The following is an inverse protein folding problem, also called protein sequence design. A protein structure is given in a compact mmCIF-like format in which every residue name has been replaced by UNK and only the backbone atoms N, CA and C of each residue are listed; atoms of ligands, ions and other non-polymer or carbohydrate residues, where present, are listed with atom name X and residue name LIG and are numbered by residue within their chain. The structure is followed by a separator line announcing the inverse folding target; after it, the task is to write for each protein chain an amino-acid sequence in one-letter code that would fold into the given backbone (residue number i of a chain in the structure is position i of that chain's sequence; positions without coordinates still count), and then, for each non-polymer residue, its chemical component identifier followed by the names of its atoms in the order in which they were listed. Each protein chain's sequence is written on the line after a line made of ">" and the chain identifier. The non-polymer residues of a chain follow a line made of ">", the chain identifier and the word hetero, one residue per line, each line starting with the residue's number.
data_IF_230355783769
#
_entry.id   IF_230355783769
#
_cell.length_a   1.000
_cell.length_b   1.000
_cell.length_c   1.000
_cell.angle_alpha   90.00
_cell.angle_beta   90.00
_cell.angle_gamma   90.00
#
_symmetry.space_group_name_H-M   'P 1'
#
loop_
_entity.id
_entity.type
_entity.pdbx_description
1 polymer ?
#
# COMPACT_ATOMS: atom_id res chain seq x y z
N UNK A 1 -28.04 -61.96 37.71
CA UNK A 1 -29.46 -61.75 37.95
C UNK A 1 -28.98 -59.89 37.62
N UNK A 2 -28.50 -59.09 37.61
CA UNK A 2 -28.41 -59.34 35.82
C UNK A 2 -30.33 -58.68 35.48
N UNK A 3 -30.16 -57.46 34.79
CA UNK A 3 -29.41 -56.28 33.72
C UNK A 3 -30.33 -54.86 33.50
N UNK A 4 -29.63 -54.04 33.22
CA UNK A 4 -30.19 -52.97 32.40
C UNK A 4 -30.79 -52.60 31.27
N UNK A 5 -32.03 -51.77 31.22
CA UNK A 5 -32.39 -51.95 30.04
C UNK A 5 -32.76 -50.63 29.86
N UNK A 6 -31.34 -49.60 28.54
CA UNK A 6 -31.77 -48.43 28.49
C UNK A 6 -32.55 -48.28 27.21
N UNK A 7 -33.65 -47.57 27.22
CA UNK A 7 -34.17 -47.33 26.04
C UNK A 7 -33.74 -46.41 24.89
N UNK A 8 -33.28 -47.09 23.55
CA UNK A 8 -32.48 -46.34 22.74
C UNK A 8 -33.84 -46.82 21.35
N UNK A 9 -34.20 -45.36 20.69
CA UNK A 9 -34.75 -45.81 19.87
C UNK A 9 -33.63 -45.45 18.67
N UNK A 10 -33.33 -46.40 18.08
CA UNK A 10 -32.82 -46.72 16.48
C UNK A 10 -33.70 -46.87 15.34
N UNK A 11 -33.86 -46.12 14.20
CA UNK A 11 -34.06 -46.70 13.23
C UNK A 11 -33.44 -45.92 11.75
N UNK A 12 -32.53 -46.64 11.88
CA UNK A 12 -32.08 -46.73 10.32
C UNK A 12 -32.43 -48.14 9.80
N UNK A 13 -33.28 -47.90 8.51
CA UNK A 13 -33.13 -49.12 7.71
C UNK A 13 -33.21 -48.48 5.67
N UNK A 14 -32.51 -49.34 5.02
CA UNK A 14 -32.02 -48.91 3.87
C UNK A 14 -33.15 -48.70 2.89
N UNK A 15 -32.81 -48.17 2.15
CA UNK A 15 -33.15 -48.24 0.26
C UNK A 15 -33.46 -49.73 -0.09
N UNK A 16 -34.28 -49.85 -1.00
CA UNK A 16 -34.08 -49.91 -2.67
C UNK A 16 -35.01 -50.22 -3.56
N UNK A 17 -34.72 -49.58 -4.81
CA UNK A 17 -35.47 -49.65 -6.11
C UNK A 17 -36.67 -49.76 -6.88
N UNK A 18 -37.46 -49.51 -7.94
CA UNK A 18 -37.72 -49.76 -8.74
C UNK A 18 -38.53 -49.01 -9.98
N UNK A 19 -38.19 -48.37 -10.75
CA UNK A 19 -37.92 -47.63 -12.11
C UNK A 19 -39.06 -47.67 -12.35
N UNK A 20 -39.87 -46.70 -13.22
CA UNK A 20 -40.21 -46.67 -14.40
C UNK A 20 -40.27 -45.46 -15.09
N UNK A 21 -39.87 -45.38 -16.50
CA UNK A 21 -38.84 -44.68 -17.71
C UNK A 21 -40.69 -43.82 -18.65
N UNK A 22 -40.39 -42.91 -18.32
CA UNK A 22 -40.91 -41.52 -19.55
C UNK A 22 -40.08 -40.70 -19.71
N UNK A 23 -39.32 -40.85 -21.18
CA UNK A 23 -38.90 -39.82 -21.90
C UNK A 23 -39.18 -38.36 -22.28
N UNK A 24 -39.02 -37.47 -21.92
CA UNK A 24 -39.07 -36.29 -22.58
C UNK A 24 -37.39 -35.93 -22.81
N UNK A 25 -37.27 -35.79 -24.40
CA UNK A 25 -36.12 -35.51 -24.41
C UNK A 25 -36.04 -33.48 -24.96
N UNK A 26 -35.88 -33.00 -23.52
CA UNK A 26 -35.52 -31.61 -24.07
C UNK A 26 -33.96 -31.37 -24.73
N UNK A 27 -33.73 -30.67 -25.54
CA UNK A 27 -33.03 -30.05 -26.31
C UNK A 27 -31.72 -29.90 -25.34
N UNK A 28 -30.34 -30.03 -25.32
CA UNK A 28 -29.09 -29.68 -24.58
C UNK A 28 -28.48 -28.55 -25.49
N UNK A 29 -28.73 -27.04 -24.86
CA UNK A 29 -28.17 -26.36 -25.33
C UNK A 29 -27.16 -25.92 -24.30
N UNK A 30 -25.92 -26.48 -24.85
CA UNK A 30 -24.56 -26.19 -24.30
C UNK A 30 -24.58 -25.21 -23.93
N UNK A 31 -24.49 -24.35 -22.54
CA UNK A 31 -24.90 -22.72 -22.64
C UNK A 31 -22.79 -23.10 -22.30
N UNK A 32 -22.30 -22.05 -23.39
CA UNK A 32 -21.11 -22.10 -22.98
C UNK A 32 -20.53 -21.26 -21.30
N UNK A 33 -19.81 -21.83 -20.48
CA UNK A 33 -19.44 -21.82 -19.50
C UNK A 33 -18.43 -20.50 -19.61
N UNK A 34 -19.66 -19.29 -19.35
CA UNK A 34 -18.51 -17.83 -19.13
C UNK A 34 -18.92 -17.57 -17.94
N UNK A 35 -17.66 -17.64 -16.82
CA UNK A 35 -17.81 -17.51 -15.63
C UNK A 35 -17.66 -16.01 -15.38
N UNK A 36 -19.25 -15.72 -15.58
CA UNK A 36 -19.15 -14.12 -15.54
C UNK A 36 -19.34 -13.90 -13.95
N UNK A 37 -18.22 -12.72 -13.77
CA UNK A 37 -17.85 -12.82 -12.20
C UNK A 37 -18.99 -11.96 -11.57
N UNK A 38 -20.28 -12.19 -11.03
CA UNK A 38 -21.00 -11.62 -10.25
C UNK A 38 -20.46 -10.44 -9.08
N UNK A 39 -19.94 -9.12 -9.85
CA UNK A 39 -19.69 -7.84 -8.92
C UNK A 39 -20.80 -7.54 -8.02
N UNK A 40 -20.64 -7.80 -6.81
CA UNK A 40 -21.73 -7.39 -5.61
C UNK A 40 -21.82 -5.82 -5.96
N UNK A 41 -22.91 -5.69 -5.57
CA UNK A 41 -23.27 -3.43 -5.92
C UNK A 41 -22.71 -3.31 -4.33
N UNK A 42 -22.22 -2.46 -4.15
CA UNK A 42 -21.52 -1.42 -3.02
C UNK A 42 -22.24 -1.61 -1.78
N UNK A 43 -24.11 -1.95 -2.16
CA UNK A 43 -25.02 -2.38 -0.57
C UNK A 43 -24.96 -3.50 -0.12
N UNK A 44 -24.50 -4.04 -1.44
CA UNK A 44 -24.31 -6.02 -0.89
C UNK A 44 -23.07 -5.76 -0.08
N UNK A 45 -21.81 -5.17 -0.32
CA UNK A 45 -20.65 -5.43 -0.15
C UNK A 45 -20.98 -4.82 1.71
N UNK A 46 -21.67 -3.78 1.42
CA UNK A 46 -21.54 -2.55 2.92
C UNK A 46 -22.73 -3.31 3.80
N UNK A 47 -23.55 -4.23 3.50
CA UNK A 47 -24.00 -5.22 4.27
C UNK A 47 -23.55 -6.48 4.69
N UNK A 48 -22.83 -7.20 3.53
CA UNK A 48 -22.18 -8.11 3.94
C UNK A 48 -20.72 -8.16 5.06
N UNK A 49 -20.43 -6.64 4.95
CA UNK A 49 -18.96 -5.77 5.61
C UNK A 49 -19.72 -5.42 7.64
N UNK A 50 -20.71 -5.66 7.18
CA UNK A 50 -21.77 -5.51 8.57
C UNK A 50 -21.36 -6.69 9.59
N UNK A 51 -22.33 -7.64 8.53
CA UNK A 51 -23.04 -8.71 8.69
C UNK A 51 -21.50 -9.56 9.65
N UNK A 52 -20.48 -9.61 8.39
CA UNK A 52 -19.14 -9.65 9.29
C UNK A 52 -18.81 -9.27 10.61
N UNK A 53 -18.93 -7.80 10.70
CA UNK A 53 -18.78 -7.05 12.22
C UNK A 53 -18.91 -7.65 12.80
N UNK A 54 -20.78 -7.40 12.68
CA UNK A 54 -21.38 -8.67 13.97
C UNK A 54 -21.14 -9.72 14.37
N UNK A 55 -20.62 -10.51 13.36
CA UNK A 55 -20.34 -11.79 13.69
C UNK A 55 -19.17 -11.73 14.40
N UNK A 56 -18.14 -10.89 14.22
CA UNK A 56 -16.46 -11.03 14.76
C UNK A 56 -16.70 -10.49 16.03
N UNK A 57 -17.46 -9.21 16.28
CA UNK A 57 -17.87 -8.55 17.85
C UNK A 57 -18.45 -9.71 18.29
N UNK A 58 -19.84 -10.44 17.97
CA UNK A 58 -19.95 -11.80 18.54
C UNK A 58 -19.05 -12.68 19.30
N UNK A 59 -17.94 -13.08 18.24
CA UNK A 59 -17.22 -14.30 18.73
C UNK A 59 -16.12 -13.46 20.11
N UNK A 60 -15.74 -12.42 19.76
CA UNK A 60 -15.38 -11.57 20.77
C UNK A 60 -15.83 -11.26 22.04
N UNK A 61 -16.75 -11.05 22.02
CA UNK A 61 -17.86 -11.16 23.11
C UNK A 61 -18.15 -12.70 23.91
N UNK A 62 -18.49 -13.34 22.86
CA UNK A 62 -18.63 -15.05 23.69
C UNK A 62 -17.30 -15.79 24.27
N UNK A 63 -15.91 -14.92 23.72
CA UNK A 63 -14.59 -15.56 24.27
C UNK A 63 -14.46 -14.87 25.51
N UNK A 64 -14.52 -13.25 25.43
CA UNK A 64 -14.46 -12.87 26.37
C UNK A 64 -15.55 -13.56 27.72
N UNK A 65 -16.33 -13.56 27.55
CA UNK A 65 -17.22 -14.36 28.47
C UNK A 65 -17.31 -15.38 28.88
N UNK A 66 -16.21 -16.57 28.25
CA UNK A 66 -15.65 -17.63 28.17
C UNK A 66 -14.51 -17.30 29.85
N UNK A 67 -14.01 -16.19 29.82
CA UNK A 67 -13.20 -16.35 30.53
C UNK A 67 -13.27 -15.12 32.07
N UNK A 68 -14.41 -14.74 31.54
CA UNK A 68 -14.64 -13.46 32.31
C UNK A 68 -14.94 -13.67 33.87
N UNK A 69 -15.64 -15.22 34.32
CA UNK A 69 -16.07 -15.38 35.52
C UNK A 69 -14.67 -15.57 36.68
N UNK A 70 -13.21 -16.08 35.55
CA UNK A 70 -12.15 -16.47 36.18
C UNK A 70 -11.52 -14.71 36.51
N UNK A 71 -11.52 -14.16 35.21
CA UNK A 71 -11.05 -12.82 35.47
C UNK A 71 -11.60 -12.08 36.56
N UNK A 72 -12.89 -12.19 36.59
CA UNK A 72 -13.74 -11.22 38.05
C UNK A 72 -13.28 -11.73 39.34
N UNK A 73 -13.00 -13.16 39.36
CA UNK A 73 -13.17 -13.69 40.31
C UNK A 73 -11.27 -13.36 41.24
N UNK A 74 -10.44 -13.50 40.18
CA UNK A 74 -9.05 -13.23 40.57
C UNK A 74 -9.07 -11.77 40.69
N UNK A 75 -9.76 -10.86 40.21
CA UNK A 75 -9.60 -9.33 40.54
C UNK A 75 -10.42 -9.03 41.56
N UNK A 76 -11.72 -9.52 41.96
CA UNK A 76 -11.56 -9.77 43.89
C UNK A 76 -11.02 -10.34 44.33
N UNK A 77 -10.54 -11.20 44.55
CA UNK A 77 -9.54 -11.91 45.31
C UNK A 77 -8.39 -11.41 45.75
N UNK A 78 -7.96 -10.55 44.13
CA UNK A 78 -6.30 -9.85 44.59
C UNK A 78 -6.40 -8.05 44.58
N UNK A 79 -7.63 -7.99 44.44
CA UNK A 79 -8.28 -6.20 44.94
C UNK A 79 -7.38 -5.27 43.91
N UNK A 80 -7.56 -6.14 42.63
CA UNK A 80 -6.98 -5.43 41.42
C UNK A 80 -8.27 -5.21 40.49
N UNK A 81 -8.38 -4.54 39.87
CA UNK A 81 -9.51 -4.05 38.58
C UNK A 81 -8.52 -3.86 37.24
N UNK A 82 -7.01 -3.96 37.39
CA UNK A 82 -5.83 -3.99 36.34
C UNK A 82 -5.44 -5.23 35.97
N UNK A 83 -5.72 -5.52 35.00
CA UNK A 83 -4.90 -6.70 34.18
C UNK A 83 -3.83 -7.24 34.24
N UNK A 84 -3.18 -6.05 34.27
CA UNK A 84 -1.22 -6.25 34.54
C UNK A 84 -1.04 -6.69 35.36
N UNK A 85 -1.48 -6.08 36.64
CA UNK A 85 -1.36 -6.03 37.82
C UNK A 85 -1.82 -7.30 38.77
N UNK A 86 -3.25 -7.55 37.69
CA UNK A 86 -3.69 -9.15 38.29
C UNK A 86 -2.83 -10.02 37.92
N UNK A 87 -2.46 -10.11 36.67
CA UNK A 87 -1.04 -11.06 36.41
C UNK A 87 0.55 -11.12 37.36
N UNK A 88 -0.05 -10.00 37.44
CA UNK A 88 1.55 -9.58 39.04
C UNK A 88 1.39 -10.45 40.09
N UNK A 89 0.13 -10.49 40.93
CA UNK A 89 -0.01 -10.46 41.68
C UNK A 89 -0.36 -12.02 41.86
N UNK A 90 -0.82 -12.24 40.86
CA UNK A 90 -1.19 -14.15 40.69
C UNK A 90 0.05 -14.54 40.47
N UNK A 91 1.02 -14.41 39.79
CA UNK A 91 2.31 -15.18 39.38
C UNK A 91 2.68 -14.97 40.79
N UNK A 92 3.01 -13.83 41.45
CA UNK A 92 3.49 -13.83 42.77
C UNK A 92 2.90 -14.65 43.92
N UNK A 93 1.91 -14.43 43.85
CA UNK A 93 1.23 -15.42 45.01
C UNK A 93 1.37 -16.85 45.04
N UNK A 94 1.64 -17.61 43.75
CA UNK A 94 1.16 -18.83 43.08
C UNK A 94 3.29 -19.19 43.71
N UNK A 95 4.01 -18.29 43.50
CA UNK A 95 5.51 -18.37 43.34
C UNK A 95 6.08 -18.55 44.64
N UNK A 96 4.92 -17.66 46.29
CA UNK A 96 5.59 -17.60 47.24
C UNK A 96 4.49 -18.86 48.21
N UNK A 97 3.75 -19.75 47.23
CA UNK A 97 3.53 -21.35 47.53
C UNK A 97 4.28 -22.25 47.17
N UNK A 98 5.41 -21.98 46.29
CA UNK A 98 6.53 -22.63 45.51
C UNK A 98 6.38 -23.62 44.47
N UNK A 99 5.03 -22.93 43.98
CA UNK A 99 4.68 -23.29 42.54
C UNK A 99 5.76 -22.61 41.33
N UNK A 100 5.93 -23.24 40.47
CA UNK A 100 6.95 -22.29 39.52
C UNK A 100 6.42 -22.56 38.48
N UNK A 101 5.73 -20.77 37.72
CA UNK A 101 5.03 -20.97 36.85
C UNK A 101 6.01 -20.98 35.44
N UNK A 102 5.79 -21.68 34.86
CA UNK A 102 7.16 -21.23 33.34
C UNK A 102 6.93 -19.93 32.84
N UNK A 103 7.81 -19.87 32.31
CA UNK A 103 7.96 -18.54 31.65
C UNK A 103 7.53 -18.78 30.15
N UNK A 104 6.52 -18.45 29.46
CA UNK A 104 6.15 -18.78 27.79
C UNK A 104 7.55 -18.90 27.07
N UNK A 105 7.56 -19.76 26.69
CA UNK A 105 8.72 -19.95 25.35
C UNK A 105 8.92 -19.02 24.18
N UNK A 106 9.91 -18.59 24.44
CA UNK A 106 10.58 -17.32 23.80
C UNK A 106 10.89 -17.81 22.20
N UNK A 107 10.59 -17.26 21.33
CA UNK A 107 11.19 -17.90 20.23
C UNK A 107 12.46 -16.94 20.05
N UNK A 108 13.05 -17.35 19.03
CA UNK A 108 14.64 -16.81 18.51
C UNK A 108 14.05 -15.85 17.99
N UNK A 109 15.02 -14.70 17.86
CA UNK A 109 14.66 -13.21 17.19
C UNK A 109 14.32 -13.23 16.09
N UNK A 110 14.88 -14.74 14.88
CA UNK A 110 14.47 -14.82 13.91
C UNK A 110 13.27 -15.26 13.50
N UNK A 111 12.95 -15.92 14.32
CA UNK A 111 11.73 -16.82 14.54
C UNK A 111 10.44 -15.57 14.31
N UNK A 112 10.54 -14.69 15.50
CA UNK A 112 9.94 -14.01 15.70
C UNK A 112 9.83 -12.89 14.55
N UNK A 113 10.84 -12.74 13.93
CA UNK A 113 10.89 -11.69 12.56
C UNK A 113 10.05 -12.45 10.99
N UNK A 114 10.33 -13.60 10.91
CA UNK A 114 9.68 -14.67 10.68
C UNK A 114 8.47 -14.88 10.18
N UNK A 115 8.10 -14.90 11.63
CA UNK A 115 6.20 -14.78 12.11
C UNK A 115 5.58 -13.19 11.98
N UNK A 116 6.50 -12.31 12.63
CA UNK A 116 5.86 -10.83 12.06
C UNK A 116 5.50 -11.01 10.67
N UNK A 117 6.38 -11.22 9.86
CA UNK A 117 6.74 -11.32 8.49
C UNK A 117 5.32 -11.94 7.85
N UNK A 118 5.07 -12.64 8.43
CA UNK A 118 3.74 -13.99 7.59
C UNK A 118 2.82 -13.18 7.94
N UNK A 119 2.52 -13.09 9.48
CA UNK A 119 1.31 -11.91 10.00
C UNK A 119 1.11 -10.54 8.89
N UNK A 120 2.32 -9.73 8.85
CA UNK A 120 1.86 -9.02 8.14
C UNK A 120 1.91 -9.01 6.88
N UNK A 121 2.69 -9.69 5.66
CA UNK A 121 2.11 -10.38 5.29
C UNK A 121 0.48 -10.83 4.23
N UNK A 122 0.22 -11.10 5.99
CA UNK A 122 -1.55 -11.60 5.71
C UNK A 122 -2.18 -10.42 5.36
N UNK A 123 -2.02 -9.51 5.96
CA UNK A 123 -2.92 -8.28 6.59
C UNK A 123 -2.77 -7.62 4.83
N UNK A 124 -1.59 -7.23 5.04
CA UNK A 124 -1.14 -6.31 3.41
C UNK A 124 -2.49 -7.29 2.11
N UNK A 125 -2.44 -8.54 2.40
CA UNK A 125 -3.05 -9.39 1.15
C UNK A 125 -4.33 -8.77 1.42
N UNK A 126 -5.30 -8.56 2.81
CA UNK A 126 -6.17 -7.74 2.33
C UNK A 126 -6.49 -6.41 2.24
N UNK A 127 -5.54 -5.74 1.66
CA UNK A 127 -5.79 -4.53 1.11
C UNK A 127 -5.56 -2.84 2.15
N UNK A 128 -5.64 -2.12 1.82
CA UNK A 128 -5.01 -0.41 2.61
C UNK A 128 -5.95 -0.12 3.78
N UNK A 129 -7.27 -1.06 3.60
CA UNK A 129 -8.10 -0.86 4.57
C UNK A 129 -7.88 -1.41 6.17
N UNK A 130 -7.32 -2.83 5.33
CA UNK A 130 -7.15 -3.59 7.04
C UNK A 130 -5.50 -2.96 7.29
N UNK A 131 -4.50 -2.62 6.62
CA UNK A 131 -3.41 -2.22 6.63
C UNK A 131 -3.52 -0.87 7.49
N UNK A 132 -4.57 -0.16 6.93
CA UNK A 132 -4.18 1.61 7.95
C UNK A 132 -4.95 0.95 9.85
N UNK A 133 -6.05 0.13 9.26
CA UNK A 133 -7.01 0.28 10.38
C UNK A 133 -6.17 -1.34 11.65
N UNK A 134 -5.63 -2.28 10.71
CA UNK A 134 -4.43 -2.57 11.86
C UNK A 134 -3.23 -1.50 12.88
N UNK A 135 -2.93 -0.71 11.43
CA UNK A 135 -1.94 0.66 12.26
C UNK A 135 -2.04 1.07 13.42
N UNK A 136 -3.62 1.82 13.05
CA UNK A 136 -4.59 2.53 13.78
C UNK A 136 -4.46 1.74 15.03
N UNK A 137 -5.20 0.38 15.28
CA UNK A 137 -5.04 0.52 16.37
C UNK A 137 -3.89 -0.42 17.04
N UNK A 138 -2.86 -0.85 16.10
CA UNK A 138 -1.28 -0.55 17.18
C UNK A 138 -1.11 0.37 17.56
N UNK A 139 -1.19 1.41 17.09
CA UNK A 139 -0.97 3.36 17.95
C UNK A 139 -1.77 3.32 19.03
N UNK A 140 -2.80 2.59 18.61
CA UNK A 140 -3.99 2.71 19.93
C UNK A 140 -3.62 2.30 21.34
N UNK A 141 -2.99 0.73 21.08
CA UNK A 141 -2.52 -0.11 22.49
C UNK A 141 -1.22 0.81 22.46
N UNK A 142 -0.12 1.32 22.19
CA UNK A 142 0.80 2.34 22.59
C UNK A 142 2.05 0.96 22.56
N UNK A 143 3.48 1.72 21.84
CA UNK A 143 4.52 0.73 21.64
C UNK A 143 5.40 0.13 22.57
N UNK A 144 4.79 0.48 24.08
CA UNK A 144 5.07 0.06 25.27
C UNK A 144 4.19 -1.11 25.57
N UNK A 145 3.06 -1.43 25.09
CA UNK A 145 2.12 -2.49 25.38
C UNK A 145 2.07 -3.83 24.76
N UNK A 146 3.19 -3.18 23.18
CA UNK A 146 3.43 -3.94 21.86
C UNK A 146 4.53 -5.49 22.00
N UNK A 147 3.98 -6.68 22.02
CA UNK A 147 4.64 -7.59 21.60
C UNK A 147 6.01 -6.86 20.95
N UNK A 148 6.84 -7.94 20.94
CA UNK A 148 8.29 -7.98 19.97
C UNK A 148 8.17 -7.92 18.83
N UNK A 149 6.88 -9.26 18.07
CA UNK A 149 6.44 -9.53 17.53
C UNK A 149 5.64 -8.41 16.54
N UNK A 150 4.93 -8.22 17.61
CA UNK A 150 3.58 -7.07 17.21
C UNK A 150 4.85 -5.58 16.73
N UNK A 151 5.59 -5.65 17.41
CA UNK A 151 6.52 -4.02 17.00
C UNK A 151 7.18 -4.49 15.56
N UNK A 152 7.74 -6.04 15.35
CA UNK A 152 8.47 -5.50 13.74
C UNK A 152 7.00 -6.00 12.34
N UNK A 153 5.67 -6.52 13.34
CA UNK A 153 5.18 -6.80 12.28
C UNK A 153 4.05 -5.26 11.50
N UNK A 154 4.27 -4.39 13.47
CA UNK A 154 3.72 -2.77 13.34
C UNK A 154 5.01 -1.95 12.09
N UNK A 155 5.77 -2.01 12.62
CA UNK A 155 7.17 -1.74 11.43
C UNK A 155 6.53 -1.92 9.90
N UNK A 156 6.48 -3.01 9.47
CA UNK A 156 6.30 -3.28 8.30
C UNK A 156 5.06 -2.88 7.28
N UNK A 157 4.12 -2.88 8.35
CA UNK A 157 2.83 -2.41 8.22
C UNK A 157 2.60 -0.63 7.57
N UNK A 158 3.20 -0.05 8.66
CA UNK A 158 3.74 1.24 8.26
C UNK A 158 4.32 1.60 7.26
N UNK A 159 5.35 0.85 7.00
CA UNK A 159 6.22 0.89 5.66
C UNK A 159 5.31 0.70 4.57
N UNK A 160 4.38 -0.27 4.76
CA UNK A 160 3.92 -0.55 3.64
C UNK A 160 2.57 0.51 3.65
N UNK A 161 1.72 1.04 4.77
CA UNK A 161 0.77 1.89 4.38
C UNK A 161 1.64 3.26 3.81
N UNK A 162 2.71 4.15 4.25
CA UNK A 162 3.23 5.20 3.56
C UNK A 162 3.69 4.76 2.63
N UNK A 163 4.31 3.74 1.74
CA UNK A 163 4.18 3.42 0.36
C UNK A 163 2.60 3.84 -0.29
N UNK A 164 1.66 3.38 0.20
CA UNK A 164 0.52 3.17 -0.68
C UNK A 164 0.25 4.64 -0.68
N UNK A 165 0.25 5.72 0.73
CA UNK A 165 0.09 6.70 0.57
C UNK A 165 0.66 7.76 -0.04
N UNK A 166 1.81 7.26 0.09
CA UNK A 166 3.05 8.49 -1.11
C UNK A 166 3.01 8.13 -3.09
N UNK A 167 2.03 6.75 -3.24
CA UNK A 167 1.96 6.32 -4.51
C UNK A 167 0.36 7.29 -4.62
N UNK A 168 -0.62 7.45 -4.11
CA UNK A 168 -1.71 7.70 -4.06
C UNK A 168 -2.10 9.61 -4.22
N UNK A 169 -0.87 9.76 -3.25
CA UNK A 169 -0.24 11.65 -3.27
C UNK A 169 0.31 11.94 -4.53
N UNK A 170 0.95 11.14 -4.96
CA UNK A 170 1.51 11.35 -6.65
C UNK A 170 0.60 10.99 -7.78
N UNK A 171 -0.43 10.07 -7.53
CA UNK A 171 -1.73 9.71 -7.95
C UNK A 171 -2.13 10.96 -8.64
N UNK A 172 -2.53 11.81 -7.20
CA UNK A 172 -3.89 12.76 -7.23
C UNK A 172 -3.03 13.76 -7.65
N UNK A 173 -1.88 14.14 -8.51
CA UNK A 173 -1.40 15.65 -8.94
C UNK A 173 -0.91 14.60 -10.37
N UNK A 174 -0.99 13.69 -11.07
CA UNK A 174 -1.34 12.90 -12.15
C UNK A 174 0.59 12.43 -12.43
N UNK A 175 1.24 12.46 -11.45
CA UNK A 175 2.53 12.00 -11.41
C UNK A 175 3.05 10.17 -11.47
N UNK A 176 3.69 9.88 -12.08
CA UNK A 176 3.64 8.47 -12.27
C UNK A 176 5.04 7.99 -10.89
N UNK A 177 4.20 7.06 -10.67
CA UNK A 177 4.45 5.95 -9.30
C UNK A 177 5.96 5.51 -9.27
N UNK A 178 6.51 5.95 -10.67
CA UNK A 178 8.09 5.20 -10.91
C UNK A 178 9.15 6.99 -10.51
N UNK A 179 8.34 7.93 -10.45
CA UNK A 179 9.40 8.61 -9.59
C UNK A 179 9.81 8.43 -7.98
N UNK A 180 9.20 7.59 -7.73
CA UNK A 180 9.59 7.24 -6.02
C UNK A 180 10.50 6.15 -6.53
N UNK A 181 11.19 5.56 -7.51
CA UNK A 181 12.01 4.63 -7.59
C UNK A 181 13.29 5.49 -8.19
N UNK A 182 13.12 6.61 -8.87
CA UNK A 182 14.29 7.36 -9.32
C UNK A 182 15.23 7.61 -8.09
N UNK A 183 16.27 7.34 -8.43
CA UNK A 183 17.96 7.86 -7.17
C UNK A 183 17.53 9.06 -7.21
N UNK A 184 17.68 10.19 -8.10
CA UNK A 184 17.26 11.71 -8.09
C UNK A 184 16.08 12.25 -7.26
N UNK A 185 15.34 11.69 -7.40
CA UNK A 185 14.01 11.96 -6.51
C UNK A 185 14.25 11.40 -5.12
N UNK A 186 14.78 10.61 -4.72
CA UNK A 186 14.94 9.67 -3.39
C UNK A 186 16.15 10.60 -2.63
N UNK A 187 16.87 10.91 -3.64
CA UNK A 187 18.14 11.93 -3.01
C UNK A 187 17.50 13.35 -2.61
N UNK A 188 16.88 13.28 -3.28
CA UNK A 188 16.11 15.04 -3.11
C UNK A 188 14.82 14.47 -1.97
N UNK A 189 14.23 13.76 -2.00
CA UNK A 189 13.17 13.31 -0.43
C UNK A 189 13.93 13.32 0.52
N UNK A 190 14.94 12.91 0.56
CA UNK A 190 16.04 12.37 1.61
C UNK A 190 16.59 13.56 2.28
N UNK A 191 16.30 15.14 2.17
CA UNK A 191 16.33 16.22 2.71
C UNK A 191 15.32 16.99 3.37
N UNK A 192 13.72 16.25 3.06
CA UNK A 192 12.89 16.86 4.20
C UNK A 192 12.49 15.63 5.32
N UNK A 193 12.26 16.46 5.81
CA UNK A 193 11.53 15.34 7.13
C UNK A 193 10.34 14.20 6.87
N UNK A 194 10.46 13.62 7.45
CA UNK A 194 9.33 12.49 7.43
C UNK A 194 7.49 12.78 7.32
N UNK A 195 7.72 14.26 8.06
CA UNK A 195 5.79 14.98 8.55
C UNK A 195 5.58 15.53 7.19
N UNK A 196 6.79 15.66 5.83
CA UNK A 196 6.19 16.59 4.73
C UNK A 196 5.72 15.84 3.86
N UNK A 197 4.25 16.20 3.00
CA UNK A 197 3.75 15.54 2.31
C UNK A 197 4.59 15.53 1.02
N UNK A 198 4.54 14.45 0.20
CA UNK A 198 5.35 14.05 -0.80
C UNK A 198 4.98 14.69 -1.95
N UNK A 199 3.85 15.20 -2.16
CA UNK A 199 3.25 16.10 -2.85
C UNK A 199 3.58 17.55 -3.17
N UNK A 200 4.17 17.86 -1.80
CA UNK A 200 5.03 19.16 -1.59
C UNK A 200 6.50 19.15 -2.09
N UNK A 201 7.25 18.03 -1.71
CA UNK A 201 8.29 17.71 -2.23
C UNK A 201 8.59 16.93 -3.67
N UNK A 202 7.21 17.03 -4.23
CA UNK A 202 7.51 16.52 -5.95
C UNK A 202 7.38 17.53 -6.56
N UNK A 203 6.65 18.84 -5.83
CA UNK A 203 5.93 19.95 -6.65
C UNK A 203 7.42 20.73 -6.66
N UNK A 204 8.01 20.88 -5.52
CA UNK A 204 9.32 21.58 -5.70
C UNK A 204 10.62 21.05 -6.39
N UNK A 205 10.79 19.44 -6.26
CA UNK A 205 11.55 18.73 -7.30
C UNK A 205 11.18 19.03 -8.45
N UNK A 206 10.06 18.89 -9.06
CA UNK A 206 9.43 19.86 -10.41
C UNK A 206 10.20 20.98 -10.75
N UNK A 207 9.96 21.90 -10.07
CA UNK A 207 10.14 23.26 -10.47
C UNK A 207 12.00 23.54 -10.13
N UNK A 208 12.55 22.38 -9.45
CA UNK A 208 14.10 22.70 -9.81
C UNK A 208 14.96 21.90 -11.10
N UNK A 209 13.61 21.56 -11.45
CA UNK A 209 14.52 20.27 -13.12
C UNK A 209 14.52 21.40 -13.61
N UNK A 210 15.92 21.36 -14.52
CA UNK A 210 15.63 21.95 -15.79
C UNK A 210 14.62 21.88 -16.86
N UNK A 211 13.36 22.94 -17.05
CA UNK A 211 12.72 22.91 -17.86
C UNK A 211 13.16 22.76 -18.84
N UNK A 212 12.92 21.95 -20.25
CA UNK A 212 13.39 21.84 -21.19
C UNK A 212 13.28 23.61 -21.85
N UNK A 213 14.14 24.19 -21.87
CA UNK A 213 13.80 25.78 -22.82
C UNK A 213 13.12 25.60 -23.99
N UNK A 214 11.42 25.57 -24.05
CA UNK A 214 10.97 25.88 -25.89
C UNK A 214 11.82 26.89 -25.74
N UNK A 215 12.69 26.50 -26.62
CA UNK A 215 13.46 28.30 -26.51
C UNK A 215 12.33 29.21 -27.27
N UNK A 216 11.74 30.22 -26.40
CA UNK A 216 11.34 31.36 -27.01
C UNK A 216 12.29 31.97 -28.13
N UNK A 217 11.64 31.62 -29.45
CA UNK A 217 12.28 32.54 -30.16
C UNK A 217 13.72 33.37 -30.29
N UNK A 218 13.14 34.24 -29.26
CA UNK A 218 13.88 35.31 -28.97
C UNK A 218 14.87 35.82 -28.07
N UNK A 219 15.51 34.35 -27.33
CA UNK A 219 16.85 34.59 -26.69
C UNK A 219 17.77 33.59 -27.15
N UNK A 220 18.60 34.01 -28.32
CA UNK A 220 20.08 33.32 -28.44
C UNK A 220 20.99 34.39 -27.93
N UNK A 221 21.42 34.53 -26.52
CA UNK A 221 22.91 34.99 -25.84
C UNK A 221 24.25 33.94 -26.80
N UNK A 222 24.57 34.10 -27.88
CA UNK A 222 25.76 32.92 -28.32
C UNK A 222 26.35 34.36 -27.59
N UNK A 223 27.24 33.03 -26.76
CA UNK A 223 28.91 33.92 -26.06
C UNK A 223 29.82 33.79 -27.76
N UNK A 224 29.87 34.25 -28.42
CA UNK A 224 31.16 33.98 -29.30
C UNK A 224 31.34 35.55 -29.96
N UNK A 225 32.66 36.22 -29.54
CA UNK A 225 33.17 37.72 -30.04
C UNK A 225 32.48 37.44 -31.64
N UNK A 226 31.44 37.80 -32.35
CA UNK A 226 31.13 37.51 -33.70
C UNK A 226 31.70 39.11 -34.54
N UNK A 227 32.69 38.44 -35.09
CA UNK A 227 33.52 39.51 -36.55
C UNK A 227 32.35 39.95 -37.10
N UNK A 228 30.99 40.25 -37.07
CA UNK A 228 29.79 41.12 -37.24
C UNK A 228 29.78 40.42 -38.81
N UNK A 229 30.74 39.14 -39.25
CA UNK A 229 30.01 38.69 -40.22
C UNK A 229 29.29 37.62 -40.41
N UNK A 230 28.06 37.66 -41.13
CA UNK A 230 26.83 36.95 -40.85
C UNK A 230 27.39 35.83 -42.19
N UNK A 231 27.64 34.24 -41.78
CA UNK A 231 27.82 33.34 -42.78
C UNK A 231 26.99 33.21 -43.93
N UNK A 232 25.53 33.48 -43.86
CA UNK A 232 24.36 33.81 -45.10
C UNK A 232 23.65 35.18 -44.70
N UNK A 233 23.75 35.96 -46.12
CA UNK A 233 23.16 37.03 -46.41
C UNK A 233 21.67 37.08 -47.21
N UNK A 234 20.45 37.53 -46.99
CA UNK A 234 19.10 37.41 -47.74
C UNK A 234 19.37 38.45 -48.87
N UNK A 235 18.64 38.20 -49.74
CA UNK A 235 18.64 39.12 -51.03
C UNK A 235 18.25 40.46 -50.44
N UNK A 236 17.17 40.85 -49.83
CA UNK A 236 16.62 42.02 -49.08
C UNK A 236 18.02 42.48 -47.70
N UNK A 237 18.70 42.03 -47.37
CA UNK A 237 19.84 42.41 -46.13
C UNK A 237 21.11 42.54 -46.91
N UNK A 238 21.19 42.13 -48.29
CA UNK A 238 22.28 42.41 -49.52
C UNK A 238 22.08 43.79 -49.99
N UNK A 239 20.66 44.11 -50.31
CA UNK A 239 20.58 45.83 -50.46
C UNK A 239 20.54 46.62 -49.93
N UNK A 240 20.43 46.23 -48.17
CA UNK A 240 20.82 47.22 -47.41
C UNK A 240 22.11 47.74 -46.88
N UNK A 241 23.44 46.55 -47.60
CA UNK A 241 24.68 46.96 -46.99
C UNK A 241 25.45 48.14 -47.62
N UNK A 242 26.15 48.50 -46.87
CA UNK A 242 26.55 50.02 -47.68
C UNK A 242 27.76 49.15 -48.55
N UNK A 243 28.19 50.49 -49.40
CA UNK A 243 29.62 50.36 -50.46
C UNK A 243 30.99 49.72 -49.78
N UNK A 244 31.04 50.68 -48.54
CA UNK A 244 31.78 50.47 -47.54
C UNK A 244 32.18 49.28 -47.00
N UNK A 245 30.74 48.61 -46.35
CA UNK A 245 30.57 47.06 -46.18
C UNK A 245 30.94 46.10 -47.50
N UNK A 246 29.93 46.26 -48.74
CA UNK A 246 30.43 45.34 -49.56
C UNK A 246 32.46 45.46 -49.82
N UNK A 247 32.71 46.40 -49.88
CA UNK A 247 34.54 46.42 -49.96
C UNK A 247 35.24 45.71 -48.90
N UNK A 248 34.49 44.81 -47.83
CA UNK A 248 35.44 43.84 -46.84
C UNK A 248 35.05 42.13 -47.94
N UNK A 249 36.36 42.20 -48.40
CA UNK A 249 36.41 40.77 -48.76
C UNK A 249 35.51 39.68 -48.04
N UNK A 250 35.60 39.67 -47.03
CA UNK A 250 34.95 38.17 -46.08
C UNK A 250 33.75 38.61 -46.12
N UNK A 251 32.83 39.48 -46.12
CA UNK A 251 31.51 39.86 -46.47
C UNK A 251 31.20 39.64 -48.14
N UNK A 252 32.20 40.40 -48.72
CA UNK A 252 31.67 39.82 -50.64
C UNK A 252 31.81 38.29 -50.84
N UNK A 253 32.30 37.64 -49.97
CA UNK A 253 32.90 36.48 -50.24
C UNK A 253 31.35 35.34 -49.68
N UNK A 254 30.82 35.89 -48.41
CA UNK A 254 29.70 35.37 -47.71
C UNK A 254 28.66 35.60 -48.56
N UNK A 255 28.50 36.84 -49.34
CA UNK A 255 27.05 37.50 -50.10
C UNK A 255 27.52 36.45 -51.11
N UNK A 256 28.15 36.60 -51.88
CA UNK A 256 28.55 35.64 -52.97
C UNK A 256 27.86 34.77 -52.92
N UNK A 257 28.52 33.58 -51.61
CA UNK A 257 27.99 31.87 -51.45
C UNK A 257 25.84 32.00 -51.19
N UNK A 258 25.74 33.27 -50.57
CA UNK A 258 24.43 33.43 -50.39
C UNK A 258 23.54 33.46 -51.53
N UNK A 259 24.41 34.49 -52.87
CA UNK A 259 23.55 34.45 -53.68
C UNK A 259 22.86 32.96 -54.35
N UNK A 260 24.25 31.75 -54.48
CA UNK A 260 24.13 30.97 -55.17
C UNK A 260 23.13 30.10 -54.25
N UNK A 261 22.32 30.64 -53.06
CA UNK A 261 21.38 29.64 -52.58
C UNK A 261 20.21 30.44 -52.92
N UNK A 262 20.03 31.34 -53.55
CA UNK A 262 18.64 32.13 -53.34
C UNK A 262 17.80 31.70 -54.65
N UNK A 263 16.74 30.90 -54.60
CA UNK A 263 16.30 30.23 -55.21
C UNK A 263 14.96 31.32 -55.58
#
# INVERSE_FOLDING_TARGET
>A
MEDEELNVVDTTTDEKDETQTSEQTEVVNEAENKSDKVEFTEAQKTMMNKIIQERVERAKKAEARKYAPIVDTLKVGLGTSDINELVEKTKQFYTEQGINIPEPTKYSEEDEKILAEAEANKIISLGYDEIKNTTDEMVEIGEDNLTQREKLMYLKLAEKRKSIEDEMQLESIGVNKDVLNSDDFKKFKSKFNSNQELKDIYELYDKLQPKENKGTIGSVKSVKADDGIKEYYSSDEVDKLTEEQLNNPKIWEAVMKSKEKWI
#
